data_IF_151679615530
#
_entry.id   IF_151679615530
#
_cell.length_a   1.000
_cell.length_b   1.000
_cell.length_c   1.000
_cell.angle_alpha   90.00
_cell.angle_beta   90.00
_cell.angle_gamma   90.00
#
_symmetry.space_group_name_H-M   'P 1'
#
loop_
_entity.id
_entity.type
_entity.pdbx_description
1 polymer ?
#
# COMPACT_ATOMS: atom_id res chain seq x y z
N UNK A 1 20.08 -0.30 -28.01
CA UNK A 1 19.44 -0.90 -27.28
C UNK A 1 19.08 -0.99 -26.06
N UNK A 2 20.15 -1.51 -25.18
CA UNK A 2 20.57 -2.29 -24.32
C UNK A 2 20.54 -1.81 -22.98
N UNK A 3 21.89 -0.02 -23.36
CA UNK A 3 21.48 1.40 -22.39
C UNK A 3 20.30 1.75 -22.30
N UNK A 4 19.60 2.16 -22.90
CA UNK A 4 18.18 3.14 -22.84
C UNK A 4 17.24 2.51 -21.68
N UNK A 5 17.09 0.93 -21.78
CA UNK A 5 16.06 0.36 -21.09
C UNK A 5 16.40 0.66 -19.76
N UNK A 6 17.63 0.32 -19.04
CA UNK A 6 18.41 0.27 -17.80
C UNK A 6 18.13 1.63 -16.93
N UNK A 7 18.42 2.93 -17.70
CA UNK A 7 17.94 4.24 -17.04
C UNK A 7 16.20 4.61 -16.17
N UNK A 8 15.23 3.99 -17.44
CA UNK A 8 13.89 4.00 -16.50
C UNK A 8 13.43 2.93 -14.81
N UNK A 9 13.65 1.52 -15.58
CA UNK A 9 13.96 0.69 -14.71
C UNK A 9 14.67 0.69 -13.06
N UNK A 10 15.87 1.11 -13.32
CA UNK A 10 16.50 1.41 -12.34
C UNK A 10 16.31 2.65 -11.21
N UNK A 11 15.30 3.94 -12.24
CA UNK A 11 14.81 5.23 -11.46
C UNK A 11 13.54 4.76 -10.65
N UNK A 12 13.31 3.49 -11.61
CA UNK A 12 11.59 3.35 -10.27
C UNK A 12 11.88 2.70 -9.98
N UNK A 13 13.21 1.33 -9.53
CA UNK A 13 13.44 0.65 -8.28
C UNK A 13 13.66 1.45 -7.42
N UNK A 14 14.31 2.76 -7.38
CA UNK A 14 15.02 3.65 -6.18
C UNK A 14 13.87 4.70 -5.95
N UNK A 15 12.87 4.99 -7.43
CA UNK A 15 11.94 5.74 -6.26
C UNK A 15 11.11 4.97 -5.53
N UNK A 16 11.07 3.89 -5.46
CA UNK A 16 10.25 2.71 -4.74
C UNK A 16 10.91 2.73 -3.72
N UNK A 17 11.87 2.23 -3.49
CA UNK A 17 12.81 2.43 -2.38
C UNK A 17 12.45 3.39 -1.46
N UNK A 18 12.61 4.90 -2.31
CA UNK A 18 12.52 5.57 -1.41
C UNK A 18 11.26 6.00 -0.97
N UNK A 19 10.62 5.70 -1.77
CA UNK A 19 8.91 5.93 -1.16
C UNK A 19 8.66 5.24 -0.61
N UNK A 20 8.80 3.98 0.00
CA UNK A 20 8.53 2.27 1.11
C UNK A 20 9.85 2.65 1.83
N UNK A 21 10.88 3.11 2.22
CA UNK A 21 11.66 3.49 3.27
C UNK A 21 11.18 4.74 3.90
N UNK A 22 10.95 6.13 3.43
CA UNK A 22 10.03 6.95 3.95
C UNK A 22 9.33 6.56 4.66
N UNK A 23 7.91 6.47 4.03
CA UNK A 23 6.79 5.47 4.86
C UNK A 23 7.19 4.74 6.06
N UNK A 24 7.93 3.79 5.83
CA UNK A 24 8.34 3.34 7.01
C UNK A 24 9.24 3.83 7.99
N UNK A 25 10.00 4.09 8.15
CA UNK A 25 10.86 5.44 8.65
C UNK A 25 10.56 6.42 9.46
N UNK A 26 9.51 7.27 8.44
CA UNK A 26 8.60 7.89 8.94
C UNK A 26 8.14 7.47 9.94
N UNK A 27 6.89 6.64 10.17
CA UNK A 27 6.10 5.63 11.15
C UNK A 27 6.63 5.22 12.07
N UNK A 28 8.07 4.85 11.90
CA UNK A 28 8.85 4.72 13.08
C UNK A 28 8.99 6.01 13.82
N UNK A 29 9.51 6.99 13.38
CA UNK A 29 10.56 8.16 13.98
C UNK A 29 8.89 9.11 14.84
N UNK A 30 7.63 8.97 13.91
CA UNK A 30 6.35 9.53 14.92
C UNK A 30 5.93 8.63 16.16
N UNK A 31 6.34 7.54 15.52
CA UNK A 31 5.41 6.20 17.16
C UNK A 31 6.50 6.69 18.05
N UNK A 32 7.90 6.81 17.98
CA UNK A 32 9.08 6.86 19.14
C UNK A 32 9.07 8.17 19.58
N UNK A 33 8.25 9.33 18.91
CA UNK A 33 8.88 10.66 19.22
C UNK A 33 7.27 10.77 20.52
N UNK A 34 6.12 10.45 19.38
CA UNK A 34 4.50 10.62 19.83
C UNK A 34 3.86 10.10 21.04
N UNK A 35 4.14 9.22 20.96
CA UNK A 35 3.79 7.91 22.35
C UNK A 35 2.81 7.17 21.25
N UNK A 36 2.47 6.33 22.51
CA UNK A 36 1.44 5.08 21.48
C UNK A 36 0.38 5.10 21.15
N UNK A 37 -0.71 5.95 21.91
CA UNK A 37 -2.08 6.47 21.80
C UNK A 37 -1.88 7.92 20.80
N UNK A 38 -1.28 8.80 20.62
CA UNK A 38 -0.97 9.64 19.58
C UNK A 38 -0.49 9.15 18.00
N UNK A 39 0.11 8.04 18.43
CA UNK A 39 0.74 6.92 17.01
C UNK A 39 -0.31 6.20 16.90
N UNK A 40 -1.52 5.96 17.30
CA UNK A 40 -2.87 5.44 17.20
C UNK A 40 -3.51 5.99 16.40
N UNK A 41 -3.70 7.71 16.68
CA UNK A 41 -4.34 8.25 15.85
C UNK A 41 -4.07 8.89 14.49
N UNK A 42 -2.38 9.09 14.50
CA UNK A 42 -1.56 9.14 13.39
C UNK A 42 -2.22 8.38 12.71
N UNK A 43 -1.93 7.22 12.91
CA UNK A 43 -2.23 5.86 12.20
C UNK A 43 -3.73 5.68 11.60
N UNK A 44 -4.50 5.90 12.24
CA UNK A 44 -5.94 5.88 11.86
C UNK A 44 -6.01 7.33 10.50
N UNK A 45 -5.27 8.55 10.44
CA UNK A 45 -5.41 9.19 9.39
C UNK A 45 -4.47 8.33 8.78
N UNK A 46 -3.42 7.75 8.29
CA UNK A 46 -2.74 7.09 7.59
C UNK A 46 -3.99 6.09 6.88
N UNK A 47 -4.65 5.33 7.79
CA UNK A 47 -5.29 3.95 6.82
C UNK A 47 -6.41 5.25 5.70
N UNK A 48 -7.15 5.80 6.70
CA UNK A 48 -8.30 6.65 5.10
C UNK A 48 -7.69 7.41 4.38
N UNK A 49 -6.63 8.13 4.55
CA UNK A 49 -6.08 8.58 4.02
C UNK A 49 -5.04 7.63 2.89
N UNK A 50 -4.60 6.48 3.16
CA UNK A 50 -4.39 5.68 1.80
C UNK A 50 -5.32 4.86 1.37
N UNK A 51 -6.31 4.93 2.02
CA UNK A 51 -7.82 4.40 0.85
C UNK A 51 -8.50 5.48 0.01
N UNK A 52 -8.15 6.58 0.64
CA UNK A 52 -8.41 8.13 -0.11
C UNK A 52 -8.11 7.99 -1.33
N UNK A 53 -6.47 7.70 -1.27
CA UNK A 53 -5.44 7.48 -2.03
C UNK A 53 -5.38 6.25 -2.98
N UNK A 54 -5.93 5.45 -2.66
CA UNK A 54 -6.65 4.09 -3.64
C UNK A 54 -7.50 4.21 -4.52
N UNK A 55 -8.59 5.20 -4.17
CA UNK A 55 -9.65 5.52 -4.86
C UNK A 55 -9.38 6.87 -5.93
N UNK A 56 -8.42 7.77 -5.42
CA UNK A 56 -7.54 8.59 -6.31
C UNK A 56 -7.04 8.08 -7.39
N UNK A 57 -6.03 6.56 -7.22
CA UNK A 57 -5.28 5.80 -8.05
C UNK A 57 -6.32 5.52 -9.27
N UNK A 58 -7.19 4.94 -8.45
CA UNK A 58 -8.24 3.93 -9.63
C UNK A 58 -8.80 4.72 -10.20
N UNK A 59 -9.29 6.13 -10.22
CA UNK A 59 -9.88 7.29 -11.47
C UNK A 59 -9.11 8.15 -11.72
N UNK A 60 -7.91 8.24 -11.38
CA UNK A 60 -7.03 8.99 -12.23
C UNK A 60 -5.13 8.78 -12.59
N UNK A 61 -5.01 8.37 -11.94
CA UNK A 61 -3.30 8.06 -12.11
C UNK A 61 -3.81 6.63 -12.76
N UNK A 62 -3.89 5.40 -12.24
CA UNK A 62 -3.44 4.50 -13.32
C UNK A 62 -4.61 4.15 -14.47
N UNK A 63 -5.46 4.82 -14.68
CA UNK A 63 -6.11 5.30 -16.23
C UNK A 63 -4.91 5.78 -16.94
N UNK A 64 -4.36 6.91 -16.61
CA UNK A 64 -3.80 7.98 -16.96
C UNK A 64 -1.98 6.88 -17.43
N UNK A 65 -1.48 6.29 -16.62
CA UNK A 65 -0.61 5.24 -16.86
C UNK A 65 -0.81 4.60 -17.92
N UNK A 66 -1.77 3.68 -18.08
CA UNK A 66 -2.56 2.74 -18.86
C UNK A 66 -2.78 3.71 -20.07
N UNK A 67 -3.14 4.81 -20.56
CA UNK A 67 -3.41 5.38 -21.67
C UNK A 67 -2.16 5.26 -22.02
N UNK A 68 -1.17 6.49 -21.88
CA UNK A 68 -0.55 6.46 -22.33
C UNK A 68 0.83 5.66 -22.76
N UNK A 69 0.64 4.38 -21.65
CA UNK A 69 1.31 2.96 -22.03
C UNK A 69 1.10 2.60 -23.62
N UNK A 70 -0.44 2.84 -23.56
CA UNK A 70 -0.30 2.32 -25.43
C UNK A 70 -0.21 2.90 -26.68
N UNK A 71 1.26 3.86 -26.47
CA UNK A 71 1.66 4.29 -27.62
C UNK A 71 1.30 5.63 -28.23
N UNK A 72 0.21 6.22 -27.08
CA UNK A 72 -0.07 7.93 -27.52
C UNK A 72 1.25 8.97 -26.60
N UNK A 73 2.08 9.83 -27.03
CA UNK A 73 2.75 10.79 -26.14
C UNK A 73 1.87 11.23 -25.71
N UNK A 74 1.76 11.42 -24.18
CA UNK A 74 0.33 12.73 -23.73
C UNK A 74 0.87 14.05 -24.47
N UNK A 75 -0.15 14.41 -24.93
CA UNK A 75 -0.07 15.96 -25.29
C UNK A 75 0.29 16.52 -23.83
N UNK A 76 0.61 17.85 -23.84
CA UNK A 76 0.54 18.72 -22.29
C UNK A 76 -0.30 19.09 -22.00
N UNK A 77 -1.80 19.36 -22.63
CA UNK A 77 -2.90 19.53 -22.02
C UNK A 77 -3.55 18.56 -21.71
N UNK A 78 -3.24 17.18 -21.88
CA UNK A 78 -3.82 16.07 -21.56
C UNK A 78 -2.91 16.19 -20.26
N UNK A 79 -1.75 16.19 -19.77
CA UNK A 79 -1.44 15.92 -18.75
C UNK A 79 -1.90 17.37 -17.56
N UNK A 80 -2.10 18.39 -18.09
CA UNK A 80 -2.87 19.31 -17.43
C UNK A 80 -4.34 19.40 -17.18
N UNK A 81 -4.75 18.64 -17.78
CA UNK A 81 -6.27 18.09 -18.05
C UNK A 81 -6.52 17.19 -16.63
N UNK A 82 -5.06 16.28 -16.77
CA UNK A 82 -5.14 15.19 -15.59
C UNK A 82 -5.27 15.82 -14.02
N UNK A 83 -4.33 16.65 -14.12
CA UNK A 83 -3.73 17.31 -13.09
C UNK A 83 -4.49 18.40 -12.36
N UNK A 84 -5.46 18.96 -13.59
CA UNK A 84 -6.71 19.35 -12.95
C UNK A 84 -7.75 18.42 -12.12
N UNK A 85 -7.93 17.43 -12.51
CA UNK A 85 -9.01 16.45 -12.85
C UNK A 85 -8.55 15.84 -11.13
N UNK A 86 -7.04 15.70 -11.24
CA UNK A 86 -6.53 14.76 -10.02
C UNK A 86 -6.95 16.13 -8.92
N UNK A 87 -6.38 16.94 -8.73
CA UNK A 87 -6.92 18.52 -7.82
C UNK A 87 -8.63 17.86 -7.28
N UNK A 88 -9.30 18.44 -8.76
CA UNK A 88 -10.98 18.16 -7.78
C UNK A 88 -11.19 16.78 -7.05
N UNK A 89 -10.57 15.75 -7.57
CA UNK A 89 -10.75 14.29 -7.09
C UNK A 89 -10.01 14.21 -5.77
N UNK A 90 -9.14 14.91 -5.41
CA UNK A 90 -8.22 15.06 -4.47
C UNK A 90 -9.28 15.79 -3.28
N UNK A 91 -9.69 17.21 -3.17
CA UNK A 91 -10.84 17.57 -2.85
C UNK A 91 -12.07 17.10 -2.32
N UNK A 92 -12.39 16.57 -3.29
CA UNK A 92 -13.58 15.57 -2.93
C UNK A 92 -13.25 14.30 -1.71
N UNK A 93 -12.12 13.95 -2.52
CA UNK A 93 -11.30 13.04 -1.12
C UNK A 93 -10.90 13.52 0.12
N UNK A 94 -10.79 14.35 0.26
CA UNK A 94 -10.33 15.32 1.60
C UNK A 94 -11.55 15.44 2.13
N UNK A 95 -12.79 15.92 1.83
CA UNK A 95 -13.97 15.81 2.22
C UNK A 95 -14.54 14.62 2.50
N UNK A 96 -14.29 13.40 2.39
CA UNK A 96 -14.24 12.08 2.31
C UNK A 96 -13.62 11.59 3.31
N UNK A 97 -12.18 12.06 3.68
CA UNK A 97 -11.60 11.91 4.26
C UNK A 97 -11.89 12.41 5.89
N UNK A 98 -12.02 13.97 6.04
CA UNK A 98 -12.33 14.05 7.35
C UNK A 98 -14.05 14.53 7.46
N UNK A 99 -14.93 13.60 6.68
CA UNK A 99 -16.18 12.86 7.50
C UNK A 99 -15.90 11.78 8.11
N UNK A 100 -15.13 10.97 7.63
CA UNK A 100 -14.64 9.50 7.90
C UNK A 100 -14.20 9.71 9.21
N UNK A 101 -12.75 10.38 9.74
CA UNK A 101 -12.84 10.84 10.97
C UNK A 101 -13.50 11.67 11.98
N UNK A 102 -14.54 12.38 11.06
CA UNK A 102 -15.34 13.07 12.45
C UNK A 102 -16.35 11.63 12.64
N UNK A 103 -16.86 10.89 11.66
CA UNK A 103 -17.45 9.54 11.62
C UNK A 103 -16.82 8.75 12.58
N UNK A 104 -15.68 8.67 13.15
CA UNK A 104 -15.31 7.39 13.57
C UNK A 104 -14.95 7.90 14.96
N UNK A 105 -14.61 9.49 15.82
CA UNK A 105 -15.05 10.30 16.42
C UNK A 105 -16.40 9.93 17.26
N UNK A 106 -17.19 10.30 16.28
CA UNK A 106 -18.55 10.50 16.79
C UNK A 106 -18.84 8.80 17.46
N UNK A 107 -18.65 7.84 16.29
CA UNK A 107 -19.00 6.37 16.72
C UNK A 107 -17.79 6.00 18.21
N UNK A 108 -16.99 6.43 18.58
CA UNK A 108 -16.29 6.57 19.72
C UNK A 108 -16.80 7.01 20.94
N UNK A 109 -17.76 8.12 20.65
CA UNK A 109 -18.29 9.11 21.52
C UNK A 109 -16.94 9.98 22.33
N UNK A 110 -16.26 10.26 21.13
CA UNK A 110 -14.89 11.21 21.88
C UNK A 110 -15.10 12.36 21.29
N UNK A 111 -14.74 13.70 21.25
CA UNK A 111 -14.78 14.87 20.62
C UNK A 111 -13.89 15.16 19.95
N UNK A 112 -14.64 15.75 18.39
CA UNK A 112 -13.54 15.82 17.09
C UNK A 112 -12.62 16.93 17.37
N UNK A 113 -11.61 15.73 16.79
CA UNK A 113 -9.97 16.70 17.09
C UNK A 113 -10.15 17.25 15.75
N UNK A 114 -9.99 19.16 15.86
CA UNK A 114 -10.58 19.39 14.60
C UNK A 114 -9.00 19.81 13.50
N UNK A 115 -7.94 19.90 14.39
CA UNK A 115 -6.69 19.37 13.47
C UNK A 115 -6.31 18.34 12.98
N UNK A 116 -6.80 17.12 13.89
CA UNK A 116 -6.94 15.91 13.44
C UNK A 116 -7.50 15.63 11.53
N UNK A 117 -8.79 16.65 11.91
CA UNK A 117 -9.33 16.28 10.44
C UNK A 117 -8.85 17.06 9.91
N UNK A 118 -8.43 18.82 9.96
CA UNK A 118 -7.98 19.45 9.08
C UNK A 118 -6.50 18.66 8.24
N UNK A 119 -5.62 18.49 9.34
CA UNK A 119 -4.54 17.45 8.88
C UNK A 119 -4.55 15.87 8.14
N UNK A 120 -5.33 15.46 8.22
CA UNK A 120 -5.38 14.17 7.60
C UNK A 120 -6.29 14.78 6.01
N UNK A 121 -7.14 15.52 5.88
CA UNK A 121 -7.82 16.00 4.86
C UNK A 121 -6.63 17.02 3.89
N UNK A 122 -5.45 17.77 4.64
CA UNK A 122 -4.73 18.62 4.00
C UNK A 122 -3.46 17.28 3.53
N UNK A 123 -3.20 16.38 4.05
CA UNK A 123 -2.27 15.30 3.65
C UNK A 123 -3.45 14.61 2.42
N UNK A 124 -4.65 14.15 2.65
CA UNK A 124 -5.40 13.56 1.66
C UNK A 124 -4.90 14.31 0.26
N UNK A 125 -5.08 15.72 0.00
CA UNK A 125 -4.55 16.22 -0.83
C UNK A 125 -3.38 16.38 -1.15
N UNK A 126 -2.71 16.90 -0.56
CA UNK A 126 -0.82 16.57 -0.64
C UNK A 126 -0.58 15.53 -1.35
N UNK A 127 -0.52 14.32 -0.88
CA UNK A 127 -0.60 12.81 -1.18
C UNK A 127 -0.86 12.78 -2.23
N UNK A 128 -2.54 13.08 -3.25
CA UNK A 128 -2.71 12.42 -4.29
C UNK A 128 -2.01 13.58 -5.24
N UNK A 129 -2.08 14.68 -4.87
CA UNK A 129 -0.79 15.89 -5.83
C UNK A 129 0.16 15.34 -6.27
N UNK A 130 0.77 14.74 -5.29
CA UNK A 130 2.38 14.21 -5.39
C UNK A 130 2.33 12.72 -6.07
N UNK A 131 1.20 12.21 -5.79
CA UNK A 131 1.27 10.77 -6.55
C UNK A 131 1.14 10.91 -7.71
N UNK A 132 0.26 11.81 -8.30
CA UNK A 132 -0.25 12.30 -9.80
C UNK A 132 1.19 12.90 -10.89
N UNK A 133 1.76 13.82 -9.74
CA UNK A 133 2.95 14.77 -10.66
C UNK A 133 4.06 13.71 -10.57
N UNK A 134 3.97 12.58 -9.35
CA UNK A 134 5.26 11.58 -9.62
C UNK A 134 5.13 10.53 -10.69
N UNK A 135 3.82 10.16 -11.17
CA UNK A 135 3.41 9.34 -12.05
C UNK A 135 3.54 10.34 -13.78
N UNK A 136 3.29 11.74 -13.54
CA UNK A 136 2.99 12.07 -14.80
C UNK A 136 4.62 12.28 -15.12
N UNK A 137 5.65 12.56 -14.47
CA UNK A 137 7.10 12.47 -14.23
C UNK A 137 7.98 11.13 -15.02
N UNK A 138 7.12 10.21 -14.42
CA UNK A 138 7.55 8.77 -15.22
C UNK A 138 7.18 8.42 -16.77
N UNK A 139 5.84 8.66 -16.92
CA UNK A 139 5.71 8.92 -18.04
C UNK A 139 5.90 9.95 -19.42
N UNK A 140 6.52 10.64 -18.45
CA UNK A 140 7.51 11.83 -19.35
C UNK A 140 9.37 11.38 -19.44
N UNK A 141 9.43 10.42 -19.00
CA UNK A 141 10.73 9.76 -19.08
C UNK A 141 11.47 10.23 -17.83
N UNK A 142 10.99 11.48 -16.89
CA UNK A 142 11.91 11.90 -15.96
C UNK A 142 11.54 11.54 -14.78
N UNK A 143 11.78 9.81 -14.63
CA UNK A 143 11.78 9.03 -13.57
C UNK A 143 12.99 9.41 -12.24
N UNK A 144 13.86 9.68 -12.71
CA UNK A 144 15.10 10.28 -11.91
C UNK A 144 14.85 11.85 -10.88
N UNK A 145 13.74 12.47 -11.32
CA UNK A 145 13.27 13.53 -11.10
C UNK A 145 11.99 13.27 -10.11
N UNK A 146 11.05 12.17 -10.39
CA UNK A 146 10.34 11.74 -9.50
C UNK A 146 11.00 11.01 -7.91
N UNK A 147 12.53 10.50 -8.55
CA UNK A 147 13.02 10.14 -6.97
C UNK A 147 13.58 10.90 -6.11
N UNK A 148 13.76 12.00 -7.11
CA UNK A 148 14.37 13.19 -6.62
C UNK A 148 13.48 14.07 -5.49
N UNK A 149 12.50 14.28 -5.98
CA UNK A 149 11.30 14.83 -5.68
C UNK A 149 10.80 14.10 -4.32
N UNK A 150 10.79 12.63 -4.16
CA UNK A 150 10.53 11.58 -2.95
C UNK A 150 11.68 11.37 -2.11
N UNK A 151 12.90 11.69 -2.57
CA UNK A 151 14.03 11.86 -1.51
C UNK A 151 14.57 13.39 -0.44
N UNK A 152 14.07 14.40 -1.48
CA UNK A 152 13.77 15.58 -0.95
C UNK A 152 12.82 15.71 -0.13
N UNK A 153 11.77 15.19 -0.40
CA UNK A 153 10.14 15.12 0.80
C UNK A 153 11.07 14.40 1.86
N UNK A 154 11.47 13.29 1.85
CA UNK A 154 12.10 12.32 3.07
C UNK A 154 13.19 13.03 3.93
N UNK A 155 13.77 13.69 2.89
CA UNK A 155 15.35 14.90 3.94
C UNK A 155 14.19 15.68 4.73
N UNK A 156 13.64 16.51 3.83
CA UNK A 156 12.74 17.96 4.60
C UNK A 156 11.90 17.25 5.41
N UNK A 157 11.37 16.31 5.62
CA UNK A 157 10.80 15.78 7.04
C UNK A 157 11.56 15.84 7.93
N UNK A 158 12.86 14.51 7.86
CA UNK A 158 13.33 14.26 8.63
C UNK A 158 13.91 15.15 9.42
N UNK A 159 14.42 16.69 8.32
CA UNK A 159 14.94 17.98 9.40
C UNK A 159 13.73 18.90 9.87
N UNK A 160 12.53 18.80 9.55
CA UNK A 160 11.40 19.24 10.25
C UNK A 160 10.96 18.71 11.45
N UNK A 161 11.01 17.42 11.15
CA UNK A 161 10.84 16.48 12.73
C UNK A 161 11.79 16.79 13.78
N UNK A 162 13.24 16.99 13.72
CA UNK A 162 14.26 16.99 14.70
C UNK A 162 14.28 18.66 14.84
N UNK A 163 13.98 19.49 14.21
CA UNK A 163 13.91 20.98 14.44
C UNK A 163 12.23 21.32 15.06
N UNK A 164 11.54 20.66 15.39
CA UNK A 164 9.89 20.15 16.10
C UNK A 164 10.81 19.95 17.11
N UNK A 165 11.38 18.41 17.26
CA UNK A 165 11.75 18.45 18.73
C UNK A 165 12.93 19.07 19.12
N UNK A 166 13.56 19.65 18.27
CA UNK A 166 14.77 20.89 18.86
C UNK A 166 13.98 21.95 19.65
N UNK A 167 12.65 22.65 19.02
CA UNK A 167 12.15 23.88 19.61
C UNK A 167 11.46 23.52 20.77
N UNK A 168 11.35 21.94 21.51
CA UNK A 168 10.44 22.09 22.08
C UNK A 168 9.20 22.34 21.98
N UNK A 169 8.34 22.46 20.73
CA UNK A 169 7.18 22.35 20.48
C UNK A 169 6.52 20.50 20.32
N UNK A 170 5.63 20.38 21.35
CA UNK A 170 4.47 19.09 21.58
C UNK A 170 4.16 18.96 19.69
N UNK A 171 4.92 17.34 19.32
CA UNK A 171 5.00 16.75 18.59
C UNK A 171 3.54 15.81 18.84
N UNK A 172 2.18 15.85 18.18
CA UNK A 172 1.29 14.63 18.19
C UNK A 172 0.62 14.16 17.15
N UNK A 173 0.14 13.60 16.93
CA UNK A 173 -0.87 13.23 15.40
C UNK A 173 -1.27 14.16 14.70
N UNK A 174 -1.82 15.38 15.09
CA UNK A 174 -2.17 16.32 13.79
C UNK A 174 -1.05 16.87 13.72
N UNK A 175 0.32 17.34 14.53
CA UNK A 175 1.42 17.97 13.97
C UNK A 175 2.39 16.88 13.13
N UNK A 176 2.65 15.91 13.68
CA UNK A 176 3.34 14.91 12.32
C UNK A 176 2.12 14.53 10.86
N UNK A 177 1.18 14.50 11.23
CA UNK A 177 0.15 14.36 10.11
C UNK A 177 0.44 15.83 9.28
N UNK A 178 0.14 16.75 10.04
CA UNK A 178 0.49 18.65 9.09
C UNK A 178 1.89 18.16 8.67
N UNK A 179 2.99 18.06 9.14
CA UNK A 179 4.31 17.96 8.69
C UNK A 179 4.70 17.07 7.37
N UNK A 180 3.81 15.73 7.11
CA UNK A 180 4.20 15.07 6.41
C UNK A 180 3.10 15.70 4.90
N UNK A 181 1.79 16.48 5.33
CA UNK A 181 1.15 17.41 3.86
C UNK A 181 2.26 18.52 3.75
N UNK A 182 2.30 19.45 4.66
CA UNK A 182 3.38 20.43 4.36
C UNK A 182 4.81 20.02 3.23
N UNK A 183 5.21 18.70 3.74
CA UNK A 183 6.64 18.49 3.15
C UNK A 183 6.10 17.68 1.64
N UNK A 184 5.15 16.92 1.47
CA UNK A 184 4.63 16.55 -0.20
C UNK A 184 4.29 18.08 -0.78
N UNK A 185 3.50 19.00 0.04
CA UNK A 185 2.90 20.08 -1.00
C UNK A 185 4.20 21.09 -1.33
N UNK A 186 5.53 20.93 -0.47
CA UNK A 186 6.80 21.58 -0.45
C UNK A 186 7.30 21.51 -1.86
N UNK A 187 7.32 19.83 -2.03
CA UNK A 187 7.26 18.80 -3.23
C UNK A 187 7.68 18.87 -4.12
N UNK A 188 5.64 18.90 -4.38
CA UNK A 188 4.88 18.90 -5.61
C UNK A 188 4.54 20.02 -6.17
N UNK A 189 4.25 21.29 -5.28
CA UNK A 189 3.47 22.69 -5.63
C UNK A 189 4.68 23.10 -7.05
N UNK A 190 6.19 23.19 -6.89
CA UNK A 190 6.81 23.17 -8.13
C UNK A 190 6.89 23.07 -9.21
N UNK A 191 6.85 21.18 -9.01
CA UNK A 191 6.79 20.64 -9.94
C UNK A 191 4.96 20.61 -11.15
N UNK A 192 4.63 20.58 -10.21
CA UNK A 192 2.76 20.74 -10.01
C UNK A 192 2.93 21.72 -11.33
N UNK A 193 3.17 23.06 -10.88
CA UNK A 193 2.83 24.73 -11.17
C UNK A 193 3.84 24.14 -12.80
N UNK A 194 4.77 24.08 -13.11
CA UNK A 194 5.22 23.40 -14.47
C UNK A 194 4.18 22.90 -15.62
N UNK A 195 3.65 21.81 -14.86
CA UNK A 195 3.01 21.39 -15.62
C UNK A 195 1.30 21.92 -15.81
N UNK A 196 1.59 23.09 -14.93
CA UNK A 196 -0.06 23.71 -14.88
C UNK A 196 -0.13 25.10 -16.07
N UNK A 197 1.61 25.23 -16.04
CA UNK A 197 1.81 26.72 -17.05
C UNK A 197 1.61 26.18 -18.16
N UNK A 198 1.08 24.91 -19.27
CA UNK A 198 0.71 24.82 -20.50
C UNK A 198 -0.39 25.33 -21.00
N UNK A 199 -1.00 26.00 -22.34
CA UNK A 199 -2.08 26.43 -22.80
C UNK A 199 -3.45 25.79 -21.82
N UNK A 200 -3.70 26.77 -21.45
CA UNK A 200 -4.87 26.49 -20.65
C UNK A 200 -6.24 26.20 -21.78
N UNK A 201 -5.91 26.82 -22.67
CA UNK A 201 -7.63 27.23 -23.69
C UNK A 201 -7.85 25.69 -24.17
N UNK A 202 -7.65 24.30 -23.74
CA UNK A 202 -7.82 23.45 -24.82
C UNK A 202 -8.15 22.43 -23.15
N UNK A 203 -7.96 22.71 -22.39
CA UNK A 203 -8.50 21.58 -21.31
C UNK A 203 -9.82 20.43 -21.54
N UNK A 204 -9.86 20.00 -21.46
CA UNK A 204 -10.78 18.33 -22.06
C UNK A 204 -11.59 17.31 -20.91
N UNK A 205 -12.00 18.44 -20.25
CA UNK A 205 -12.52 17.33 -18.33
C UNK A 205 -13.07 15.81 -18.89
N UNK A 206 -14.24 16.98 -19.74
CA UNK A 206 -15.63 15.32 -20.26
C UNK A 206 -14.85 13.91 -20.91
N UNK A 207 -14.31 14.51 -22.00
CA UNK A 207 -13.39 13.18 -22.37
C UNK A 207 -12.31 12.47 -22.03
N UNK A 208 -11.60 12.98 -21.09
CA UNK A 208 -10.74 12.30 -20.22
C UNK A 208 -11.31 11.65 -18.98
N UNK A 209 -12.14 11.98 -18.70
CA UNK A 209 -12.73 11.65 -17.80
C UNK A 209 -13.82 9.99 -18.14
N UNK A 210 -14.79 10.55 -19.03
CA UNK A 210 -14.73 9.32 -19.89
C UNK A 210 -13.84 8.37 -20.43
N UNK A 211 -12.71 8.55 -20.64
CA UNK A 211 -11.62 7.49 -20.88
C UNK A 211 -11.36 7.25 -19.82
N UNK A 212 -10.87 7.76 -18.61
CA UNK A 212 -10.51 6.91 -17.07
C UNK A 212 -11.37 6.24 -16.93
N UNK A 213 -13.01 6.92 -16.51
CA UNK A 213 -13.87 5.58 -16.38
C UNK A 213 -13.98 3.93 -17.27
N UNK A 214 -13.43 4.28 -17.87
CA UNK A 214 -13.73 2.94 -18.84
C UNK A 214 -12.79 1.42 -18.02
N UNK A 215 -11.84 2.53 -18.22
CA UNK A 215 -10.80 1.40 -16.66
C UNK A 215 -10.90 1.62 -15.03
N UNK A 216 -11.60 2.66 -14.82
CA UNK A 216 -11.93 3.02 -13.04
C UNK A 216 -13.22 2.28 -12.59
N UNK A 217 -13.86 2.07 -13.69
CA UNK A 217 -15.15 1.15 -13.48
C UNK A 217 -14.98 -0.19 -12.63
N UNK A 218 -13.49 -0.57 -12.90
CA UNK A 218 -13.53 -2.10 -12.56
C UNK A 218 -12.88 -1.30 -11.36
N UNK A 219 -11.63 -0.77 -11.67
CA UNK A 219 -10.44 -0.12 -10.25
C UNK A 219 -11.09 -0.06 -9.34
N UNK A 220 -12.53 0.68 -9.29
CA UNK A 220 -12.39 1.56 -8.19
C UNK A 220 -13.27 0.46 -6.84
N UNK A 221 -14.17 -0.93 -7.60
CA UNK A 221 -14.68 -1.13 -6.53
C UNK A 221 -13.71 -2.36 -5.73
N UNK A 222 -12.58 -2.71 -6.79
CA UNK A 222 -11.25 -3.49 -6.25
C UNK A 222 -11.00 -2.68 -4.89
N UNK A 223 -10.69 -1.28 -5.18
CA UNK A 223 -10.11 -0.70 -3.82
C UNK A 223 -10.84 -0.89 -2.28
N UNK A 224 -11.81 -1.18 -2.12
CA UNK A 224 -12.97 -1.62 -1.24
C UNK A 224 -12.65 -2.66 -0.89
N UNK A 225 -12.62 -3.99 -2.05
CA UNK A 225 -12.37 -4.87 -1.42
C UNK A 225 -10.95 -5.80 -0.95
N UNK A 226 -9.88 -4.84 -1.56
CA UNK A 226 -8.71 -5.01 -0.90
C UNK A 226 -8.44 -4.21 0.06
N UNK A 227 -8.91 -2.89 0.55
CA UNK A 227 -8.88 -2.42 1.41
C UNK A 227 -9.94 -2.75 2.91
N UNK A 228 -10.90 -3.29 2.74
CA UNK A 228 -11.76 -4.22 3.36
C UNK A 228 -10.99 -5.07 3.97
N UNK A 229 -10.13 -5.95 3.22
CA UNK A 229 -9.72 -7.12 3.29
C UNK A 229 -8.34 -7.18 3.93
N UNK A 230 -7.64 -5.61 4.04
CA UNK A 230 -6.27 -5.16 4.48
C UNK A 230 -6.15 -4.47 5.74
N UNK A 231 -7.08 -3.57 5.77
CA UNK A 231 -7.45 -2.24 6.41
C UNK A 231 -8.14 -2.14 7.84
N UNK A 232 -9.70 -2.43 7.10
CA UNK A 232 -10.46 -2.85 8.20
C UNK A 232 -10.56 -2.83 9.66
N UNK A 233 -9.84 -4.34 10.18
CA UNK A 233 -9.77 -4.82 11.11
C UNK A 233 -8.94 -3.95 12.24
N UNK A 234 -8.20 -3.03 11.31
CA UNK A 234 -7.20 -1.99 11.95
C UNK A 234 -8.16 -0.83 12.44
N UNK A 235 -9.24 -0.75 11.74
CA UNK A 235 -10.30 0.73 12.18
C UNK A 235 -11.26 -0.29 13.16
N UNK A 236 -11.52 -0.94 12.94
CA UNK A 236 -12.80 -1.88 13.91
C UNK A 236 -12.28 -2.09 15.45
N UNK A 237 -10.39 -2.49 15.25
CA UNK A 237 -9.61 -2.92 16.42
C UNK A 237 -9.63 -1.89 17.22
N UNK A 238 -9.17 -0.65 16.56
CA UNK A 238 -9.50 1.16 17.22
C UNK A 238 -10.97 1.59 17.87
N UNK A 239 -12.05 1.34 17.03
CA UNK A 239 -13.41 1.67 17.32
C UNK A 239 -13.54 1.09 18.82
N UNK A 240 -13.14 -0.22 19.02
CA UNK A 240 -13.68 -1.35 19.95
C UNK A 240 -12.95 -1.33 20.75
N UNK A 241 -11.06 -0.90 20.77
CA UNK A 241 -10.03 -1.36 21.72
C UNK A 241 -9.25 0.15 22.11
N UNK A 242 -9.85 0.98 21.49
CA UNK A 242 -8.95 2.59 21.61
C UNK A 242 -7.65 2.70 20.20
N UNK A 243 -7.25 3.83 20.54
CA UNK A 243 -6.19 4.38 20.12
C UNK A 243 -4.77 3.31 19.98
N UNK A 244 -4.65 3.16 21.03
CA UNK A 244 -2.86 2.49 21.56
C UNK A 244 -3.35 0.91 21.29
N UNK A 245 -4.43 0.35 20.96
CA UNK A 245 -4.59 -0.59 20.15
C UNK A 245 -3.86 -0.73 18.38
N UNK A 246 -4.46 0.12 17.98
CA UNK A 246 -3.82 0.61 16.60
C UNK A 246 -2.81 1.00 16.69
N UNK A 247 -1.99 1.58 17.45
CA UNK A 247 -0.70 2.62 17.42
C UNK A 247 0.40 0.72 17.47
N UNK A 248 -0.18 -0.03 18.43
CA UNK A 248 0.54 -0.99 18.68
C UNK A 248 0.42 -2.22 18.08
N UNK A 249 -0.69 -2.24 16.98
CA UNK A 249 -0.63 -3.55 16.30
C UNK A 249 -0.03 -3.06 15.12
N UNK A 250 0.21 -1.50 14.66
CA UNK A 250 1.08 -0.67 13.54
C UNK A 250 2.59 -0.89 13.83
N UNK A 251 2.90 -1.11 14.86
CA UNK A 251 4.57 -0.77 15.66
C UNK A 251 4.48 -2.54 15.44
N UNK A 252 3.61 -3.65 15.62
CA UNK A 252 4.04 -5.19 15.29
C UNK A 252 4.13 -5.04 14.06
N UNK A 253 2.86 -4.59 13.14
CA UNK A 253 3.42 -4.81 11.79
C UNK A 253 4.36 -4.19 11.27
N UNK A 254 4.88 -2.88 11.60
CA UNK A 254 6.68 -2.48 11.54
C UNK A 254 7.21 -3.24 10.70
N UNK A 255 7.26 -4.16 12.31
CA UNK A 255 8.52 -5.05 12.32
C UNK A 255 8.72 -5.87 11.42
N UNK A 256 7.38 -6.78 11.28
CA UNK A 256 7.53 -7.62 10.39
C UNK A 256 6.98 -6.67 8.52
N UNK A 257 7.12 -6.16 8.71
CA UNK A 257 6.68 -5.29 7.59
C UNK A 257 7.81 -4.72 6.69
N UNK A 258 9.13 -4.80 7.61
CA UNK A 258 10.57 -4.88 6.91
C UNK A 258 10.85 -6.12 5.85
N UNK A 259 9.97 -7.29 6.07
CA UNK A 259 10.44 -8.20 5.15
C UNK A 259 9.27 -8.39 4.06
N UNK A 260 8.23 -7.57 4.36
CA UNK A 260 7.15 -6.92 2.80
C UNK A 260 7.99 -6.26 1.93
N UNK A 261 9.09 -5.12 2.86
CA UNK A 261 9.63 -4.82 1.97
C UNK A 261 10.43 -5.26 1.10
N UNK A 262 11.63 -6.28 1.84
CA UNK A 262 12.22 -7.17 0.54
C UNK A 262 11.67 -7.72 -0.30
N UNK A 263 10.07 -8.10 -0.07
CA UNK A 263 8.91 -9.12 -0.83
C UNK A 263 8.95 -8.16 -2.12
N UNK A 264 8.87 -6.77 -1.35
CA UNK A 264 8.42 -5.79 -2.93
C UNK A 264 9.49 -5.43 -3.64
N UNK A 265 10.58 -5.70 -3.56
CA UNK A 265 12.22 -5.98 -4.29
C UNK A 265 12.26 -6.72 -5.50
N UNK A 266 11.27 -7.65 -5.30
CA UNK A 266 10.82 -8.66 -5.99
C UNK A 266 10.19 -8.84 -7.18
N UNK A 267 8.77 -8.01 -6.87
CA UNK A 267 7.40 -7.19 -7.57
C UNK A 267 8.21 -7.22 -9.25
N UNK A 268 9.67 -6.58 -9.44
CA UNK A 268 9.40 -6.16 -10.67
C UNK A 268 10.46 -7.46 -10.93
N UNK A 269 11.01 -8.29 -10.76
CA UNK A 269 11.27 -9.59 -11.19
C UNK A 269 10.75 -11.09 -11.33
N UNK A 270 10.49 -11.13 -10.41
CA UNK A 270 9.29 -12.39 -10.56
C UNK A 270 8.56 -12.33 -11.47
N UNK A 271 7.59 -11.69 -11.44
CA UNK A 271 6.56 -11.56 -12.87
C UNK A 271 7.17 -11.63 -14.00
N UNK A 272 7.88 -10.79 -14.63
CA UNK A 272 8.78 -11.15 -15.95
C UNK A 272 8.95 -12.18 -16.37
N UNK A 273 9.86 -12.81 -15.03
CA UNK A 273 10.51 -14.24 -14.89
C UNK A 273 9.57 -15.45 -15.13
N UNK A 274 8.52 -15.44 -14.22
CA UNK A 274 7.41 -16.12 -14.65
C UNK A 274 6.76 -15.90 -15.86
N UNK A 275 6.39 -14.48 -16.76
CA UNK A 275 5.64 -15.12 -17.81
C UNK A 275 6.61 -15.66 -18.49
N UNK A 276 8.27 -15.39 -19.07
CA UNK A 276 8.68 -15.73 -19.60
C UNK A 276 9.21 -17.30 -19.37
N UNK A 277 9.22 -18.10 -18.36
CA UNK A 277 8.97 -19.33 -17.98
C UNK A 277 7.65 -20.08 -18.45
N UNK A 278 6.81 -19.22 -18.78
CA UNK A 278 5.52 -19.60 -19.08
C UNK A 278 5.98 -20.06 -20.49
N UNK A 279 5.80 -19.11 -21.55
CA UNK A 279 5.90 -18.63 -22.67
C UNK A 279 7.16 -19.78 -23.51
N UNK A 280 8.55 -20.12 -22.65
CA UNK A 280 9.19 -21.37 -22.97
C UNK A 280 8.87 -22.71 -22.63
N UNK A 281 7.75 -22.73 -21.56
CA UNK A 281 7.99 -24.30 -21.13
C UNK A 281 6.61 -24.68 -20.59
N UNK A 282 5.95 -23.40 -20.82
CA UNK A 282 4.69 -23.64 -20.54
C UNK A 282 4.03 -23.75 -19.36
N UNK A 283 2.47 -24.02 -18.38
CA UNK A 283 2.73 -24.23 -17.33
C UNK A 283 3.42 -25.58 -16.30
N UNK A 284 4.26 -26.54 -16.72
CA UNK A 284 4.98 -27.04 -16.30
C UNK A 284 6.23 -26.14 -15.84
N UNK A 285 6.87 -25.51 -17.04
CA UNK A 285 7.98 -24.62 -17.34
C UNK A 285 7.70 -23.56 -15.28
N UNK A 286 6.69 -23.15 -15.76
CA UNK A 286 6.08 -22.23 -15.12
C UNK A 286 6.34 -22.30 -13.21
N UNK A 287 5.37 -23.68 -13.24
CA UNK A 287 5.96 -24.50 -11.94
C UNK A 287 7.04 -24.59 -11.56
N UNK A 288 7.52 -25.24 -12.22
CA UNK A 288 9.20 -25.33 -12.02
C UNK A 288 9.93 -24.04 -11.24
N UNK A 289 9.94 -23.12 -12.08
CA UNK A 289 10.08 -21.61 -11.60
C UNK A 289 9.51 -21.53 -9.98
N UNK A 290 8.59 -20.90 -9.90
CA UNK A 290 7.75 -20.80 -9.07
C UNK A 290 8.08 -21.46 -8.16
N UNK A 291 8.14 -23.00 -7.80
CA UNK A 291 8.89 -23.91 -6.79
C UNK A 291 10.19 -23.57 -6.92
N UNK A 292 10.73 -23.34 -7.41
CA UNK A 292 12.70 -22.58 -7.12
C UNK A 292 12.60 -21.36 -6.39
N UNK A 293 12.24 -20.84 -6.98
CA UNK A 293 12.53 -19.67 -6.17
C UNK A 293 11.68 -19.73 -5.01
N UNK A 294 10.07 -20.41 -4.62
CA UNK A 294 9.88 -20.70 -3.47
C UNK A 294 10.89 -20.54 -2.42
N UNK A 295 11.48 -22.34 -2.68
CA UNK A 295 12.84 -23.02 -1.97
C UNK A 295 14.03 -22.42 -2.11
N UNK A 296 13.99 -21.25 -2.82
CA UNK A 296 15.30 -19.96 -2.61
C UNK A 296 14.65 -19.40 -1.47
N UNK A 297 13.91 -18.41 -1.35
CA UNK A 297 13.70 -17.70 -1.29
C UNK A 297 12.55 -17.88 -0.01
N UNK A 298 12.15 -18.99 0.14
CA UNK A 298 11.35 -19.36 1.67
C UNK A 298 12.30 -19.61 2.84
N UNK A 299 13.06 -20.15 2.71
CA UNK A 299 14.16 -20.61 3.89
C UNK A 299 14.65 -18.96 4.36
N UNK A 300 15.10 -17.84 3.48
CA UNK A 300 15.77 -16.49 3.71
C UNK A 300 14.61 -15.90 4.56
N UNK A 301 13.63 -16.44 4.21
CA UNK A 301 12.30 -15.41 4.62
C UNK A 301 11.60 -15.70 6.06
N UNK A 302 11.78 -16.93 6.12
CA UNK A 302 11.41 -17.79 7.56
C UNK A 302 12.56 -17.28 8.92
N UNK A 303 13.87 -17.61 8.00
CA UNK A 303 14.67 -17.49 9.06
C UNK A 303 14.32 -15.92 9.67
N UNK A 304 14.05 -14.63 8.77
CA UNK A 304 14.05 -13.57 8.86
C UNK A 304 13.13 -13.49 10.39
N UNK A 305 11.80 -14.01 9.50
CA UNK A 305 10.69 -14.04 10.17
C UNK A 305 11.00 -14.55 11.46
N UNK A 306 11.50 -15.57 11.91
CA UNK A 306 11.52 -16.60 13.36
C UNK A 306 12.71 -15.33 13.73
N UNK A 307 13.52 -14.55 13.40
CA UNK A 307 15.04 -13.15 13.79
C UNK A 307 13.96 -12.77 14.83
N UNK A 308 12.62 -12.08 13.84
CA UNK A 308 11.82 -11.18 14.03
C UNK A 308 10.82 -11.72 15.47
N UNK A 309 10.15 -12.62 15.38
CA UNK A 309 8.99 -13.38 15.84
C UNK A 309 9.45 -14.08 17.48
N UNK A 310 10.46 -14.37 17.32
CA UNK A 310 11.33 -15.11 18.60
C UNK A 310 11.11 -13.92 19.75
N UNK A 311 12.22 -12.74 19.83
CA UNK A 311 12.83 -11.91 20.64
C UNK A 311 11.70 -10.38 20.11
N UNK A 312 10.67 -10.69 19.68
CA UNK A 312 9.65 -9.63 19.31
C UNK A 312 9.25 -8.62 20.12
N UNK A 313 9.43 -8.59 21.82
CA UNK A 313 9.20 -7.76 22.77
C UNK A 313 10.42 -7.30 22.77
N UNK A 314 11.22 -7.27 22.79
CA UNK A 314 12.74 -6.46 22.62
C UNK A 314 12.89 -5.78 21.80
N UNK A 315 12.41 -6.13 20.32
CA UNK A 315 12.72 -5.62 19.19
C UNK A 315 12.18 -4.21 19.31
N UNK A 316 10.61 -4.58 20.00
CA UNK A 316 9.52 -3.82 19.98
C UNK A 316 10.13 -2.68 21.24
N UNK A 317 10.49 -2.87 22.38
CA UNK A 317 11.14 -2.13 23.15
C UNK A 317 12.52 -1.45 22.43
N UNK A 318 13.38 -1.68 22.05
CA UNK A 318 14.51 -0.64 21.10
C UNK A 318 13.96 0.11 19.52
N UNK A 319 13.05 -0.38 18.95
CA UNK A 319 12.14 0.22 18.26
C UNK A 319 11.67 1.35 18.10
N UNK A 320 10.49 1.13 19.54
CA UNK A 320 9.46 2.10 19.29
C UNK A 320 9.03 2.80 20.98
N UNK A 321 9.94 1.67 21.97
CA UNK A 321 9.75 1.87 23.29
C UNK A 321 9.38 0.78 24.32
N UNK A 322 9.42 0.87 25.77
CA UNK A 322 9.07 -0.39 26.57
C UNK A 322 7.58 -0.48 26.67
N UNK A 323 6.32 0.38 26.39
CA UNK A 323 5.07 0.61 26.29
C UNK A 323 5.19 -0.21 24.88
N UNK A 324 5.30 -0.67 24.12
CA UNK A 324 5.04 -1.18 22.64
C UNK A 324 5.70 -2.55 22.99
N UNK A 325 6.05 -3.05 24.13
CA UNK A 325 6.50 -4.16 24.14
C UNK A 325 5.37 -5.56 24.56
N UNK A 326 4.72 -4.98 25.04
CA UNK A 326 3.12 -5.49 25.25
C UNK A 326 2.31 -6.54 24.02
N UNK A 327 2.86 -5.62 22.55
CA UNK A 327 2.29 -6.33 21.31
C UNK A 327 3.08 -7.30 20.39
N UNK A 328 3.97 -7.98 21.54
CA UNK A 328 5.05 -9.09 21.25
C UNK A 328 4.27 -10.49 20.49
N UNK A 329 2.78 -10.47 20.82
CA UNK A 329 2.17 -11.55 20.57
C UNK A 329 1.38 -11.55 19.48
N UNK A 330 0.80 -10.18 18.93
CA UNK A 330 0.50 -9.94 17.46
C UNK A 330 1.65 -9.84 16.80
N UNK A 331 3.24 -9.30 16.99
CA UNK A 331 4.11 -9.68 16.12
C UNK A 331 4.58 -10.85 15.39
N UNK A 332 4.08 -11.65 16.61
CA UNK A 332 4.22 -13.25 16.11
C UNK A 332 3.03 -13.72 15.18
N UNK A 333 1.82 -13.33 15.50
CA UNK A 333 0.95 -13.68 14.83
C UNK A 333 0.69 -13.51 13.21
N UNK A 334 1.03 -11.64 13.51
CA UNK A 334 1.86 -11.11 11.93
C UNK A 334 2.77 -11.66 10.84
N UNK A 335 3.81 -12.44 12.07
CA UNK A 335 4.58 -12.94 11.17
C UNK A 335 4.64 -14.32 10.34
N UNK A 336 3.47 -14.70 10.97
CA UNK A 336 2.74 -16.03 10.40
C UNK A 336 1.88 -15.63 9.22
N UNK A 337 1.36 -14.31 9.33
CA UNK A 337 0.50 -13.78 8.19
C UNK A 337 1.29 -13.31 7.35
N UNK A 338 2.45 -12.34 7.46
CA UNK A 338 3.83 -12.74 5.92
C UNK A 338 3.93 -13.88 5.48
N UNK A 339 3.84 -14.77 5.87
CA UNK A 339 4.82 -16.24 5.41
C UNK A 339 3.14 -16.39 4.60
N UNK A 340 2.05 -16.41 4.81
CA UNK A 340 1.05 -16.87 3.90
C UNK A 340 0.90 -15.87 2.83
N UNK A 341 1.05 -14.55 3.56
CA UNK A 341 1.33 -13.47 1.81
C UNK A 341 2.12 -13.87 1.19
N UNK A 342 3.54 -14.25 1.33
CA UNK A 342 4.90 -14.81 0.59
C UNK A 342 4.27 -16.04 -0.33
N UNK A 343 3.75 -16.67 -0.03
CA UNK A 343 3.06 -18.18 -0.30
C UNK A 343 1.54 -17.64 -1.62
N UNK A 344 0.90 -16.63 -1.08
CA UNK A 344 -0.38 -16.32 -1.62
C UNK A 344 0.29 -15.78 -3.01
N UNK A 345 1.67 -14.88 -2.83
CA UNK A 345 1.63 -14.11 -3.83
C UNK A 345 2.36 -14.87 -4.72
N UNK A 346 3.64 -15.68 -4.09
CA UNK A 346 3.71 -16.84 -5.24
C UNK A 346 2.97 -17.45 -6.29
N UNK A 347 1.84 -18.33 -5.83
CA UNK A 347 0.22 -18.42 -6.26
C UNK A 347 -0.08 -17.60 -7.08
N UNK A 348 -0.38 -16.07 -7.10
CA UNK A 348 -0.93 -15.30 -7.60
C UNK A 348 0.48 -14.74 -9.10
N UNK A 349 1.43 -15.30 -8.88
CA UNK A 349 2.35 -15.34 -10.42
C UNK A 349 1.88 -16.20 -11.19
N UNK A 350 1.12 -17.47 -11.01
CA UNK A 350 0.96 -18.34 -11.73
C UNK A 350 -0.18 -17.70 -12.50
N UNK A 351 -1.22 -17.48 -11.54
CA UNK A 351 -2.09 -17.29 -12.50
C UNK A 351 -2.00 -15.58 -13.12
N UNK A 352 -1.63 -14.83 -12.96
CA UNK A 352 -0.95 -13.66 -13.64
C UNK A 352 -0.39 -14.23 -14.90
N UNK A 353 1.25 -15.15 -14.72
CA UNK A 353 1.37 -15.55 -15.84
C UNK A 353 1.10 -15.86 -17.02
N UNK A 354 -0.53 -17.04 -16.55
CA UNK A 354 -1.37 -17.36 -17.73
C UNK A 354 -2.27 -16.71 -18.03
N UNK A 355 -2.54 -15.37 -17.51
CA UNK A 355 -3.55 -14.15 -18.09
C UNK A 355 -4.96 -14.13 -17.34
N UNK A 356 -4.87 -15.51 -16.58
CA UNK A 356 -6.29 -15.68 -15.70
C UNK A 356 -6.43 -15.11 -14.52
N UNK A 357 -6.62 -14.05 -13.99
CA UNK A 357 -6.92 -13.24 -12.29
C UNK A 357 -7.88 -12.85 -12.12
N UNK A 358 -9.04 -14.23 -12.81
CA UNK A 358 -10.42 -14.10 -12.09
C UNK A 358 -9.88 -15.31 -10.57
N UNK A 359 -9.50 -16.20 -10.34
CA UNK A 359 -9.41 -16.72 -9.09
C UNK A 359 -8.28 -15.69 -7.91
N UNK A 360 -7.20 -14.95 -8.59
CA UNK A 360 -7.06 -14.05 -7.72
C UNK A 360 -7.86 -12.99 -7.19
N UNK A 361 -8.93 -12.61 -7.72
CA UNK A 361 -9.73 -12.08 -7.66
C UNK A 361 -10.83 -12.62 -6.34
N UNK A 362 -11.72 -13.65 -6.91
CA UNK A 362 -12.13 -14.87 -6.04
C UNK A 362 -11.31 -14.97 -4.49
N UNK A 363 -10.64 -14.84 -4.85
CA UNK A 363 -9.57 -15.27 -3.05
C UNK A 363 -9.54 -14.28 -2.23
N UNK A 364 -9.66 -12.57 -3.00
CA UNK A 364 -9.43 -11.54 -2.11
C UNK A 364 -10.43 -11.71 -1.56
N UNK A 365 -11.92 -11.90 -2.32
CA UNK A 365 -13.40 -11.88 -1.36
C UNK A 365 -13.41 -12.71 -0.91
N UNK A 366 -13.40 -14.18 -0.99
CA UNK A 366 -13.25 -14.82 -0.01
C UNK A 366 -12.90 -14.55 1.53
N UNK A 367 -11.58 -14.00 1.31
CA UNK A 367 -10.52 -13.78 2.25
C UNK A 367 -11.61 -12.33 3.19
N UNK A 368 -11.67 -11.49 2.14
CA UNK A 368 -12.26 -10.44 3.26
C UNK A 368 -13.57 -11.17 3.60
N UNK A 369 -14.62 -12.03 2.84
CA UNK A 369 -15.96 -12.20 3.60
C UNK A 369 -15.58 -13.06 5.22
N UNK A 370 -14.86 -14.09 4.82
CA UNK A 370 -13.93 -15.00 6.14
C UNK A 370 -13.97 -13.35 7.14
N UNK A 371 -12.95 -12.80 6.66
CA UNK A 371 -12.61 -11.67 7.72
C UNK A 371 -13.48 -10.90 8.49
N UNK A 372 -14.55 -10.40 7.72
CA UNK A 372 -15.51 -9.90 8.06
C UNK A 372 -16.47 -10.70 8.98
N UNK A 373 -16.65 -11.93 8.99
CA UNK A 373 -17.48 -12.47 10.01
C UNK A 373 -16.37 -12.89 11.40
N UNK A 374 -15.80 -12.98 11.19
CA UNK A 374 -14.76 -13.20 12.66
C UNK A 374 -14.00 -12.01 13.31
N UNK A 375 -14.49 -10.50 11.81
CA UNK A 375 -13.49 -9.85 12.53
C UNK A 375 -14.35 -9.41 14.00
N UNK A 376 -15.38 -9.25 14.15
CA UNK A 376 -15.59 -8.33 15.50
C UNK A 376 -15.67 -9.59 16.88
N UNK A 377 -16.07 -10.96 16.43
CA UNK A 377 -15.51 -11.78 17.69
C UNK A 377 -14.58 -11.61 18.41
N UNK A 378 -13.41 -11.71 17.24
CA UNK A 378 -12.47 -12.14 17.56
C UNK A 378 -11.57 -11.01 18.41
N UNK A 379 -11.98 -9.32 17.82
CA UNK A 379 -11.19 -8.67 18.24
C UNK A 379 -12.03 -8.21 19.85
N UNK A 380 -13.12 -8.60 20.11
CA UNK A 380 -13.72 -8.72 21.06
C UNK A 380 -13.35 -9.62 22.95
N UNK A 381 -12.90 -10.85 22.35
CA UNK A 381 -12.52 -11.79 22.68
C UNK A 381 -11.17 -12.14 23.10
N UNK A 382 -10.25 -11.74 21.94
CA UNK A 382 -8.92 -11.81 21.65
C UNK A 382 -8.35 -11.18 21.78
N UNK A 383 -8.57 -9.46 21.99
CA UNK A 383 -8.79 -7.88 22.02
C UNK A 383 -7.46 -7.85 20.76
N UNK A 384 -6.31 -7.54 21.10
CA UNK A 384 -5.29 -6.68 19.75
C UNK A 384 -4.46 -8.26 18.95
N UNK A 385 -4.58 -9.06 19.91
CA UNK A 385 -4.02 -10.24 19.15
C UNK A 385 -5.17 -10.87 18.15
N UNK A 386 -6.12 -10.47 18.73
CA UNK A 386 -7.75 -11.39 17.89
C UNK A 386 -7.21 -10.67 16.71
N UNK A 387 -7.24 -9.14 16.37
CA UNK A 387 -6.99 -8.26 15.24
C UNK A 387 -6.13 -8.57 14.46
N UNK A 388 -4.67 -9.46 15.19
CA UNK A 388 -3.95 -9.98 14.51
C UNK A 388 -4.02 -11.05 13.33
N UNK A 389 -4.96 -11.67 14.58
CA UNK A 389 -5.56 -13.12 13.41
C UNK A 389 -6.52 -13.09 12.27
N UNK A 390 -7.56 -11.84 12.96
CA UNK A 390 -8.04 -11.79 11.56
C UNK A 390 -7.52 -11.91 10.17
N UNK A 391 -6.28 -10.33 10.24
CA UNK A 391 -5.06 -10.34 9.16
C UNK A 391 -4.77 -11.74 8.82
N UNK A 392 -3.83 -12.17 9.95
CA UNK A 392 -3.59 -13.75 9.40
C UNK A 392 -4.43 -14.48 8.58
N UNK A 393 -5.55 -15.25 9.15
CA UNK A 393 -6.95 -16.24 8.50
C UNK A 393 -7.14 -15.48 7.23
N UNK A 394 -7.21 -13.91 7.19
CA UNK A 394 -7.74 -13.79 5.88
C UNK A 394 -6.69 -14.43 4.65
N UNK A 395 -5.50 -13.67 5.11
CA UNK A 395 -4.26 -13.74 4.23
C UNK A 395 -4.38 -15.46 4.00
N UNK A 396 -3.91 -16.34 4.82
CA UNK A 396 -4.19 -18.09 5.42
C UNK A 396 -5.55 -18.22 4.07
N UNK A 397 -6.48 -18.08 3.92
CA UNK A 397 -7.55 -18.31 3.45
C UNK A 397 -7.44 -18.05 1.48
N UNK A 398 -7.36 -16.53 1.40
CA UNK A 398 -6.71 -16.41 0.06
C UNK A 398 -5.46 -17.04 -0.35
N UNK A 399 -4.49 -17.68 0.34
CA UNK A 399 -3.08 -18.60 -0.12
C UNK A 399 -3.94 -20.10 -0.45
N UNK A 400 -4.77 -20.15 0.59
CA UNK A 400 -5.09 -21.62 0.45
C UNK A 400 -6.58 -21.93 -0.58
N UNK A 401 -6.84 -20.64 -1.07
CA UNK A 401 -8.27 -21.15 -2.00
C UNK A 401 -7.34 -20.76 -3.50
N UNK A 402 -6.58 -20.25 -3.34
CA UNK A 402 -5.59 -20.05 -4.75
C UNK A 402 -4.75 -21.49 -4.87
N UNK A 403 -3.97 -21.92 -3.64
CA UNK A 403 -3.50 -23.43 -3.99
C UNK A 403 -4.76 -24.08 -4.55
N UNK A 404 -5.38 -24.44 -4.17
CA UNK A 404 -6.60 -25.52 -4.29
C UNK A 404 -6.64 -25.27 -5.72
N UNK A 405 -7.46 -24.50 -6.25
CA UNK A 405 -7.31 -24.03 -8.05
C UNK A 405 -6.50 -24.36 -8.27
N UNK A 406 -5.31 -24.00 -8.66
CA UNK A 406 -4.11 -24.57 -9.29
C UNK A 406 -3.92 -25.92 -8.71
N UNK A 407 -3.93 -26.35 -7.97
CA UNK A 407 -3.63 -27.80 -7.90
C UNK A 407 -4.89 -28.71 -8.84
N UNK A 408 -6.88 -28.06 -8.82
CA UNK A 408 -7.34 -28.47 -9.33
C UNK A 408 -6.91 -28.45 -10.98
N UNK A 409 -6.35 -27.33 -11.51
CA UNK A 409 -6.30 -27.09 -12.78
C UNK A 409 -5.48 -27.94 -13.42
N UNK A 410 -4.23 -28.09 -12.67
CA UNK A 410 -3.28 -29.39 -12.88
C UNK A 410 -3.33 -30.48 -12.86
N UNK A 411 -4.69 -31.22 -12.01
CA UNK A 411 -5.18 -32.49 -12.08
C UNK A 411 -5.98 -32.58 -13.54
N UNK A 412 -6.89 -31.72 -14.11
CA UNK A 412 -7.57 -31.93 -14.89
C UNK A 412 -6.77 -31.44 -16.39
N UNK A 413 -5.72 -30.84 -16.57
CA UNK A 413 -4.66 -31.08 -17.65
C UNK A 413 -4.04 -32.31 -17.97
N UNK A 414 -3.38 -32.87 -16.86
CA UNK A 414 -3.09 -34.52 -16.52
C UNK A 414 -3.98 -35.43 -17.16
N UNK A 415 -5.34 -35.21 -16.87
CA UNK A 415 -6.19 -36.27 -16.85
C UNK A 415 -6.30 -35.96 -18.65
N UNK A 416 -6.97 -34.85 -19.32
CA UNK A 416 -6.73 -34.34 -20.19
C UNK A 416 -5.65 -34.63 -21.61
N UNK A 417 -4.40 -34.76 -21.11
CA UNK A 417 -3.65 -35.20 -22.04
C UNK A 417 -2.86 -36.62 -22.06
N UNK A 418 -3.72 -37.84 -21.42
CA UNK A 418 -3.65 -39.02 -21.69
C UNK A 418 -4.25 -39.51 -22.63
N UNK A 419 -3.23 -40.01 -24.00
CA UNK A 419 -3.94 -40.20 -25.02
C UNK A 419 -5.45 -41.61 -24.90
N UNK A 420 -6.46 -41.40 -25.58
CA UNK A 420 -7.37 -42.37 -24.92
C UNK A 420 -7.08 -43.69 -25.85
N UNK A 421 -7.17 -44.44 -24.45
CA UNK A 421 -6.97 -45.66 -25.08
C UNK A 421 -7.30 -46.61 -26.15
#
# INVERSE_FOLDING_TARGET
MKRFVRRPALASVLDQAAVSGFGFLSGIAVARLVGIEEFGLFVLVLIITAFAQGLHNALVTAPMMTLVARGRRAASTYEATVLASAMLVSLVAATGTALALVAIFALRHHPVEFDIVVSGAALTVAQNLQLTVRRILFIRGRGLLAFAMDSVRALVFSFAIVAVWWSGLVLNAASATALLAATALITVVPLAYGIWRTPRRGLRFRPVAHRHWGIGRWMFPLVFVTFGQEQLAWIIAGVVLGDEAIGGLRAAQYLVGFVIILLTATENILPTAAARAFETGGEQGLRTYLKRMALKLGPMIGLLLVTIALPAGTWLTLVFGPAFAAYATSVRVLAVAVACIFIRDMVTQYFRAIEDTGPVFQAFVISLMVSLVIMYPMIVYAGITGAAFVITIGHAMSAAHLMLIMRQRSANYSRSAMPAG
#
